data_IF_317696931764
#
_entry.id   IF_317696931764
#
_cell.length_a   1.000
_cell.length_b   1.000
_cell.length_c   1.000
_cell.angle_alpha   90.00
_cell.angle_beta   90.00
_cell.angle_gamma   90.00
#
_symmetry.space_group_name_H-M   'P 1'
#
loop_
_entity.id
_entity.type
_entity.pdbx_description
1 polymer ?
#
# COMPACT_ATOMS: atom_id res chain seq x y z
N UNK A 1 39.54 -61.63 -15.37
CA UNK A 1 38.76 -62.47 -15.29
C UNK A 1 37.47 -61.44 -15.58
N UNK A 2 36.51 -62.28 -16.30
CA UNK A 2 35.44 -61.12 -16.74
C UNK A 2 34.56 -61.89 -15.47
N UNK A 3 33.96 -61.11 -14.62
CA UNK A 3 32.52 -61.52 -13.62
C UNK A 3 31.05 -61.55 -14.68
N UNK A 4 30.40 -62.40 -15.08
CA UNK A 4 29.42 -62.49 -15.19
C UNK A 4 28.20 -61.92 -14.16
N UNK A 5 27.32 -61.53 -14.18
CA UNK A 5 25.97 -61.32 -13.07
C UNK A 5 24.74 -61.04 -13.59
N UNK A 6 24.08 -61.57 -14.11
CA UNK A 6 23.04 -62.20 -14.27
C UNK A 6 21.95 -61.17 -14.20
N UNK A 7 20.79 -61.25 -14.87
CA UNK A 7 19.59 -60.81 -14.95
C UNK A 7 18.60 -60.89 -13.80
N UNK A 8 18.23 -59.88 -12.98
CA UNK A 8 16.84 -60.51 -12.18
C UNK A 8 15.80 -59.60 -12.94
N UNK A 9 14.77 -59.73 -13.72
CA UNK A 9 14.16 -59.36 -14.21
C UNK A 9 12.61 -58.87 -13.06
N UNK A 10 12.78 -57.63 -12.45
CA UNK A 10 11.16 -57.42 -11.55
C UNK A 10 10.62 -56.66 -12.16
N UNK A 11 9.65 -56.90 -12.87
CA UNK A 11 8.61 -56.14 -13.63
C UNK A 11 7.68 -55.85 -11.96
N UNK A 12 7.08 -54.57 -11.74
CA UNK A 12 6.38 -54.05 -11.15
C UNK A 12 6.08 -52.97 -11.15
N UNK A 13 4.62 -53.05 -11.69
CA UNK A 13 3.66 -52.07 -12.72
C UNK A 13 3.09 -51.14 -11.31
N UNK A 14 3.29 -49.73 -11.82
CA UNK A 14 2.06 -48.88 -11.79
C UNK A 14 1.90 -47.99 -10.68
N UNK A 15 2.33 -47.25 -10.28
CA UNK A 15 1.46 -45.88 -10.05
C UNK A 15 2.01 -44.67 -10.73
N UNK A 16 1.43 -44.31 -11.59
CA UNK A 16 2.24 -43.00 -12.44
C UNK A 16 1.64 -41.79 -11.35
N UNK A 17 2.50 -41.38 -11.06
CA UNK A 17 2.69 -39.87 -10.07
C UNK A 17 3.18 -38.51 -11.13
N UNK A 18 1.51 -38.54 -11.42
CA UNK A 18 1.06 -37.47 -12.24
C UNK A 18 -0.07 -36.77 -12.03
N UNK A 19 0.29 -35.47 -10.53
CA UNK A 19 -0.64 -34.71 -10.37
C UNK A 19 0.33 -33.39 -11.20
N UNK A 20 -0.66 -33.36 -12.12
CA UNK A 20 -0.75 -32.05 -12.55
C UNK A 20 -0.94 -30.67 -12.22
N UNK A 21 -0.61 -30.07 -11.51
CA UNK A 21 -0.62 -28.29 -11.14
C UNK A 21 0.01 -27.97 -10.64
N UNK A 22 1.16 -27.42 -11.65
CA UNK A 22 2.27 -26.45 -11.61
C UNK A 22 1.10 -25.21 -12.08
N UNK A 23 0.40 -24.49 -11.46
CA UNK A 23 0.02 -23.08 -12.08
C UNK A 23 0.90 -22.59 -12.20
N UNK A 24 1.35 -22.62 -13.78
CA UNK A 24 2.40 -21.28 -14.70
C UNK A 24 1.21 -20.12 -14.15
N UNK A 25 1.33 -18.92 -13.75
CA UNK A 25 0.61 -17.77 -13.05
C UNK A 25 0.90 -17.41 -14.82
N UNK A 26 -0.60 -17.68 -15.08
CA UNK A 26 -0.56 -16.49 -15.90
C UNK A 26 -0.24 -15.05 -15.98
N UNK A 27 0.96 -14.59 -17.16
CA UNK A 27 0.63 -12.84 -17.04
C UNK A 27 -0.39 -12.54 -16.60
N UNK A 28 -0.04 -11.66 -15.65
CA UNK A 28 -1.21 -10.65 -15.07
C UNK A 28 -1.39 -9.96 -16.66
N UNK A 29 -2.39 -9.54 -17.61
CA UNK A 29 -2.56 -9.00 -18.34
C UNK A 29 -2.81 -7.41 -18.37
N UNK A 30 -1.58 -7.16 -18.73
CA UNK A 30 -1.06 -5.29 -18.54
C UNK A 30 -2.37 -4.88 -19.43
N UNK A 31 -3.03 -3.81 -19.01
CA UNK A 31 -4.04 -2.66 -19.90
C UNK A 31 -2.72 -2.42 -20.83
N UNK A 32 -3.01 -1.85 -22.08
CA UNK A 32 -2.04 -1.44 -22.97
C UNK A 32 -1.62 0.14 -22.76
N UNK A 33 -0.91 0.37 -22.56
CA UNK A 33 -0.11 1.68 -22.34
C UNK A 33 1.06 1.49 -21.07
N UNK A 34 1.97 1.38 -21.91
CA UNK A 34 3.35 0.79 -21.38
C UNK A 34 4.14 2.05 -19.49
N UNK A 35 2.99 2.12 -18.88
CA UNK A 35 3.53 2.63 -17.46
C UNK A 35 4.35 1.83 -16.73
N UNK A 36 4.96 2.85 -16.01
CA UNK A 36 6.29 1.80 -15.73
C UNK A 36 5.32 1.33 -14.08
N UNK A 37 6.17 0.41 -13.72
CA UNK A 37 5.56 -0.11 -12.18
C UNK A 37 6.04 0.61 -10.90
N UNK A 38 5.56 1.07 -10.05
CA UNK A 38 5.55 1.93 -8.90
C UNK A 38 5.90 0.87 -7.52
N UNK A 39 6.52 0.48 -6.98
CA UNK A 39 7.37 -0.16 -5.90
C UNK A 39 7.25 -0.24 -4.85
N UNK A 40 7.13 -0.50 -3.74
CA UNK A 40 6.41 -0.14 -2.53
C UNK A 40 7.37 0.88 -1.50
N UNK A 41 8.63 0.78 -2.01
CA UNK A 41 9.72 1.96 -1.62
C UNK A 41 8.96 2.96 -2.12
N UNK A 42 8.65 3.21 -3.04
CA UNK A 42 7.58 4.27 -3.74
C UNK A 42 6.20 4.60 -2.89
N UNK A 43 5.56 3.88 -2.38
CA UNK A 43 4.12 3.76 -1.84
C UNK A 43 4.25 4.24 -0.74
N UNK A 44 5.44 3.95 -0.33
CA UNK A 44 6.21 3.99 1.40
C UNK A 44 6.70 5.70 1.21
N UNK A 45 7.37 5.96 0.75
CA UNK A 45 7.94 7.25 0.31
C UNK A 45 6.65 8.19 0.13
N UNK A 46 5.63 7.81 -1.24
CA UNK A 46 4.74 8.55 -1.17
C UNK A 46 3.75 8.79 0.37
N UNK A 47 3.21 7.91 0.77
CA UNK A 47 2.69 7.96 2.05
C UNK A 47 2.93 8.71 2.70
N UNK A 48 4.47 8.74 3.20
CA UNK A 48 4.97 9.00 4.56
C UNK A 48 5.59 11.21 4.44
N UNK A 49 5.31 11.56 2.96
CA UNK A 49 5.38 12.41 2.35
C UNK A 49 4.27 13.07 2.29
N UNK A 50 2.61 12.48 2.23
CA UNK A 50 1.64 13.14 2.45
C UNK A 50 1.45 13.26 3.68
N UNK A 51 1.23 12.24 4.64
CA UNK A 51 1.42 12.67 6.15
C UNK A 51 2.12 13.54 6.90
N UNK A 52 3.41 13.76 6.36
CA UNK A 52 4.88 15.17 7.27
C UNK A 52 4.05 16.35 6.16
N UNK A 53 3.46 16.13 4.92
CA UNK A 53 3.08 17.42 4.27
C UNK A 53 1.63 17.99 5.21
N UNK A 54 1.02 16.98 5.72
CA UNK A 54 -0.53 17.71 6.58
C UNK A 54 -0.49 17.35 7.85
N UNK A 55 0.95 17.03 8.44
CA UNK A 55 1.11 16.80 10.19
C UNK A 55 0.72 17.90 10.91
N UNK A 56 1.29 19.07 10.50
CA UNK A 56 1.01 20.37 10.86
C UNK A 56 -0.54 21.33 10.86
N UNK A 57 -1.09 20.66 9.78
CA UNK A 57 -2.76 21.07 9.14
C UNK A 57 -3.31 20.53 10.23
N UNK A 58 -3.59 19.44 10.24
CA UNK A 58 -4.32 18.53 11.58
C UNK A 58 -3.65 17.78 12.77
N UNK A 59 -3.28 18.72 13.54
CA UNK A 59 -2.76 18.22 14.78
C UNK A 59 -3.39 18.19 15.94
N UNK A 60 -4.85 18.60 15.68
CA UNK A 60 -5.81 17.15 16.66
C UNK A 60 -5.71 16.14 16.63
N UNK A 61 -5.38 15.16 15.06
CA UNK A 61 -5.54 13.97 15.33
C UNK A 61 -4.29 13.14 15.78
N UNK A 62 -4.91 12.51 16.38
CA UNK A 62 -3.51 11.61 17.74
C UNK A 62 -2.83 10.90 16.20
N UNK A 63 -3.06 10.07 15.38
CA UNK A 63 -2.42 9.56 13.76
C UNK A 63 -2.96 9.82 12.83
N UNK A 64 -1.99 10.37 11.89
CA UNK A 64 -2.19 10.58 10.29
C UNK A 64 -2.01 9.29 10.02
N UNK A 65 -2.93 8.79 8.63
CA UNK A 65 -2.82 7.87 7.78
C UNK A 65 -3.03 8.38 6.67
N UNK A 66 -2.53 7.56 5.50
CA UNK A 66 -2.62 8.00 4.07
C UNK A 66 -2.66 6.05 3.41
N UNK A 67 -3.72 6.65 2.16
CA UNK A 67 -3.13 5.29 0.93
C UNK A 67 -3.68 5.99 0.17
N UNK A 68 -3.39 4.95 -1.30
CA UNK A 68 -3.34 5.63 -2.38
C UNK A 68 -3.74 4.29 -3.24
N UNK A 69 -4.71 4.44 -4.55
CA UNK A 69 -4.43 4.07 -5.92
C UNK A 69 -3.88 4.23 -6.93
N UNK A 70 -3.04 4.01 -7.41
CA UNK A 70 -2.37 4.15 -8.44
C UNK A 70 -3.03 3.84 -9.87
N UNK A 71 -2.80 5.44 -10.62
CA UNK A 71 -3.58 4.83 -12.12
C UNK A 71 -2.75 4.57 -12.91
N UNK A 72 -1.25 4.84 -12.88
CA UNK A 72 -0.15 4.64 -13.40
C UNK A 72 1.05 5.58 -13.17
N UNK A 73 2.39 5.16 -13.77
CA UNK A 73 3.22 5.94 -13.72
C UNK A 73 3.95 6.05 -15.13
N UNK A 74 4.52 7.63 -15.01
CA UNK A 74 5.28 7.85 -16.27
C UNK A 74 6.74 8.02 -16.02
N UNK A 75 8.12 8.11 -16.67
CA UNK A 75 9.34 8.84 -16.34
C UNK A 75 9.81 9.58 -17.72
N UNK A 76 10.18 10.77 -17.01
CA UNK A 76 11.21 11.37 -17.96
C UNK A 76 12.25 12.26 -17.30
N UNK A 77 13.18 12.27 -17.56
CA UNK A 77 14.68 13.35 -16.95
C UNK A 77 14.81 12.57 -15.60
N UNK A 78 14.90 11.21 -15.36
CA UNK A 78 15.29 10.69 -13.60
C UNK A 78 13.78 10.83 -13.47
N UNK A 79 13.02 11.79 -13.02
CA UNK A 79 11.68 12.26 -12.31
C UNK A 79 10.60 10.96 -12.97
N UNK A 80 10.19 10.48 -11.62
CA UNK A 80 9.07 9.63 -11.98
C UNK A 80 7.73 10.09 -11.52
N UNK A 81 7.13 10.51 -12.28
CA UNK A 81 5.80 10.87 -12.47
C UNK A 81 4.35 9.96 -11.64
N UNK A 82 3.74 9.80 -10.71
CA UNK A 82 2.75 9.27 -10.16
C UNK A 82 1.58 9.60 -10.17
N UNK A 83 0.64 9.03 -10.84
CA UNK A 83 -0.74 9.55 -11.23
C UNK A 83 -1.55 8.85 -10.22
N UNK A 84 -2.51 9.16 -9.19
CA UNK A 84 -3.01 8.31 -8.13
C UNK A 84 -4.20 9.26 -7.68
N UNK A 85 -5.12 8.65 -6.90
CA UNK A 85 -5.75 8.71 -6.07
C UNK A 85 -5.83 8.81 -4.25
N UNK A 86 -5.17 9.66 -3.84
CA UNK A 86 -5.02 9.73 -2.53
C UNK A 86 -6.04 9.67 -1.52
N UNK A 87 -6.34 9.05 -0.52
CA UNK A 87 -6.95 9.21 0.58
C UNK A 87 -6.43 9.77 1.86
N UNK A 88 -6.39 10.45 2.74
CA UNK A 88 -5.49 10.96 3.60
C UNK A 88 -6.27 11.08 4.51
N UNK A 89 -6.19 10.74 6.22
CA UNK A 89 -7.23 10.59 7.11
C UNK A 89 -6.39 10.89 8.14
N UNK A 90 -6.83 11.22 9.24
CA UNK A 90 -6.77 11.67 10.89
C UNK A 90 -7.90 11.14 11.61
N UNK A 91 -7.22 10.05 12.65
CA UNK A 91 -8.04 9.54 13.72
C UNK A 91 -7.47 9.62 15.18
N UNK A 92 -8.76 8.89 15.92
CA UNK A 92 -8.18 9.81 17.83
C UNK A 92 -8.40 7.51 17.67
N UNK A 93 -7.89 7.50 19.00
CA UNK A 93 -8.49 6.61 19.96
C UNK A 93 -9.88 6.45 20.34
N UNK A 94 -10.04 7.69 20.78
CA UNK A 94 -11.19 7.98 21.25
C UNK A 94 -12.83 7.45 20.11
N UNK A 95 -12.31 7.71 19.00
CA UNK A 95 -13.72 7.68 18.37
C UNK A 95 -13.41 6.73 17.13
N UNK A 96 -12.07 6.11 17.46
CA UNK A 96 -12.26 4.67 16.63
C UNK A 96 -11.42 5.10 15.01
N UNK A 97 -12.59 4.02 14.20
CA UNK A 97 -12.53 4.26 12.56
C UNK A 97 -13.37 5.61 12.21
N UNK A 98 -13.75 6.20 13.04
CA UNK A 98 -14.15 7.53 12.36
C UNK A 98 -13.20 8.40 11.62
N UNK A 99 -12.87 9.11 10.84
CA UNK A 99 -11.89 10.13 10.09
C UNK A 99 -12.41 11.17 10.62
N UNK A 100 -11.63 12.32 11.71
CA UNK A 100 -11.57 13.31 12.19
C UNK A 100 -11.65 14.17 11.20
N UNK A 101 -10.49 13.99 10.37
CA UNK A 101 -9.74 15.29 9.18
C UNK A 101 -9.35 14.64 7.56
N UNK A 102 -9.48 14.94 6.62
CA UNK A 102 -8.49 14.71 5.70
C UNK A 102 -9.22 15.15 4.53
N UNK A 103 -9.07 14.43 3.59
CA UNK A 103 -9.13 14.81 1.76
C UNK A 103 -9.30 13.59 1.24
N UNK A 104 -10.02 13.78 -0.48
CA UNK A 104 -9.89 12.40 -0.89
C UNK A 104 -9.70 12.48 -2.44
N UNK A 105 -8.95 12.76 -2.78
CA UNK A 105 -8.43 13.04 -4.40
C UNK A 105 -7.53 12.62 -5.04
N UNK A 106 -7.79 13.21 -6.30
CA UNK A 106 -6.59 12.93 -7.46
C UNK A 106 -5.52 13.46 -7.13
N UNK A 107 -4.21 13.14 -7.19
CA UNK A 107 -2.87 13.80 -7.42
C UNK A 107 -1.78 13.22 -8.48
N UNK A 108 -1.00 14.02 -8.24
CA UNK A 108 0.12 13.68 -9.12
C UNK A 108 1.21 14.13 -8.25
N UNK A 109 1.76 12.90 -8.11
CA UNK A 109 3.28 12.77 -6.72
C UNK A 109 4.82 12.95 -8.01
N UNK A 110 5.71 13.50 -7.67
CA UNK A 110 7.05 13.30 -8.50
C UNK A 110 8.25 12.58 -7.71
N UNK A 111 8.53 11.81 -8.00
CA UNK A 111 9.65 11.16 -7.48
C UNK A 111 11.32 10.85 -8.10
N UNK A 112 12.33 11.13 -7.31
CA UNK A 112 13.57 10.88 -8.03
C UNK A 112 14.23 9.60 -7.19
N UNK A 113 14.84 8.99 -7.65
CA UNK A 113 16.15 8.10 -6.96
C UNK A 113 17.31 8.81 -6.56
N UNK A 114 17.05 8.56 -5.29
CA UNK A 114 18.55 8.86 -4.86
C UNK A 114 19.27 7.35 -3.91
N UNK A 115 20.54 7.59 -3.37
CA UNK A 115 21.40 6.36 -2.79
C UNK A 115 20.57 5.48 -1.99
N UNK A 116 19.69 6.88 -1.08
CA UNK A 116 19.32 6.20 0.30
C UNK A 116 17.53 5.77 -0.56
N UNK A 117 17.22 5.80 -1.25
CA UNK A 117 16.12 5.68 -1.47
C UNK A 117 15.20 6.29 -2.77
N UNK A 118 14.15 7.02 -2.67
CA UNK A 118 12.65 7.80 -2.99
C UNK A 118 12.71 8.80 -2.75
N UNK A 119 12.91 10.50 -3.14
CA UNK A 119 12.63 11.59 -2.54
C UNK A 119 11.33 12.22 -3.11
N UNK A 120 10.57 12.55 -2.72
CA UNK A 120 9.44 13.44 -3.47
C UNK A 120 9.92 14.56 -3.87
N UNK A 121 10.04 15.35 -4.90
CA UNK A 121 10.40 16.50 -5.81
C UNK A 121 9.26 17.40 -5.87
N UNK A 122 7.91 16.79 -5.70
CA UNK A 122 6.85 17.90 -6.45
C UNK A 122 5.70 17.00 -6.20
N UNK A 123 4.76 17.68 -5.41
CA UNK A 123 3.10 16.96 -5.28
C UNK A 123 2.22 18.27 -5.61
N UNK A 124 1.20 17.58 -6.61
CA UNK A 124 0.33 18.50 -6.88
C UNK A 124 -1.49 17.89 -6.90
N UNK A 125 -2.02 18.73 -6.34
CA UNK A 125 -3.58 18.48 -6.19
C UNK A 125 -4.59 19.25 -7.29
N UNK A 126 -5.49 18.47 -7.50
CA UNK A 126 -7.02 19.42 -8.41
C UNK A 126 -7.20 21.00 -7.50
N UNK A 127 -7.53 21.72 -8.18
CA UNK A 127 -8.12 22.94 -7.67
C UNK A 127 -9.49 22.92 -7.54
N UNK A 128 -10.31 23.42 -6.54
CA UNK A 128 -11.06 23.74 -5.91
C UNK A 128 -12.55 23.78 -7.14
N UNK A 129 -13.47 23.73 -6.83
CA UNK A 129 -14.97 24.05 -7.75
C UNK A 129 -14.78 24.36 -9.29
N UNK A 130 -15.31 25.40 -9.82
CA UNK A 130 -15.52 25.42 -11.09
C UNK A 130 -14.22 24.92 -11.68
N UNK A 131 -12.75 25.71 -11.12
CA UNK A 131 -11.52 25.17 -11.76
C UNK A 131 -11.14 23.35 -11.79
N UNK A 132 -12.06 22.49 -10.96
CA UNK A 132 -11.60 20.73 -10.71
C UNK A 132 -11.28 20.33 -12.03
N UNK A 133 -12.46 20.22 -13.11
CA UNK A 133 -12.32 19.51 -14.66
C UNK A 133 -10.93 20.07 -15.41
N UNK A 134 -10.54 21.45 -15.13
CA UNK A 134 -9.78 22.10 -16.14
C UNK A 134 -8.22 21.86 -15.33
N UNK A 135 -8.16 22.11 -14.22
CA UNK A 135 -7.10 21.23 -13.34
C UNK A 135 -6.74 19.35 -13.42
N UNK A 136 -7.27 18.93 -13.03
CA UNK A 136 -6.89 17.59 -13.85
C UNK A 136 -6.39 17.45 -15.26
N UNK A 137 -7.31 17.85 -15.86
CA UNK A 137 -6.91 18.19 -17.41
C UNK A 137 -5.50 18.43 -17.90
N UNK A 138 -4.96 19.33 -16.98
CA UNK A 138 -3.67 19.62 -17.13
C UNK A 138 -2.79 18.95 -15.97
N UNK A 139 -3.35 18.12 -15.18
CA UNK A 139 -2.21 17.55 -14.26
C UNK A 139 -1.84 16.31 -14.83
N UNK A 140 -3.15 15.61 -16.00
CA UNK A 140 -2.80 13.99 -15.93
C UNK A 140 -2.68 13.51 -17.06
N UNK A 141 -1.93 12.92 -17.90
CA UNK A 141 -2.03 12.56 -19.28
C UNK A 141 -3.37 12.13 -19.98
N UNK A 142 -3.78 11.55 -20.98
CA UNK A 142 -5.00 11.32 -21.62
C UNK A 142 -5.15 9.93 -20.73
N UNK A 143 -4.58 9.02 -20.63
CA UNK A 143 -4.75 7.48 -20.14
C UNK A 143 -5.06 7.44 -19.21
N UNK A 144 -4.60 8.41 -18.05
CA UNK A 144 -5.23 8.15 -16.54
C UNK A 144 -6.02 9.70 -15.99
N UNK A 145 -6.49 10.75 -17.19
CA UNK A 145 -7.55 11.56 -16.82
C UNK A 145 -8.63 11.06 -17.00
N UNK A 146 -9.30 9.94 -17.70
CA UNK A 146 -10.83 9.46 -17.38
C UNK A 146 -10.72 8.58 -16.55
N UNK A 147 -9.95 8.13 -15.39
CA UNK A 147 -9.72 7.37 -14.15
C UNK A 147 -9.86 8.19 -13.29
N UNK A 148 -9.37 9.62 -13.14
CA UNK A 148 -9.29 10.72 -12.34
C UNK A 148 -10.41 12.14 -12.58
N UNK A 149 -11.33 11.64 -13.32
CA UNK A 149 -12.18 12.14 -13.27
C UNK A 149 -13.40 11.30 -13.04
N UNK A 150 -13.31 10.14 -12.75
CA UNK A 150 -14.35 9.35 -12.74
C UNK A 150 -14.41 8.72 -11.18
N UNK A 151 -13.44 9.61 -10.78
CA UNK A 151 -12.97 8.88 -9.24
C UNK A 151 -12.32 8.22 -9.03
N UNK A 152 -11.79 7.13 -9.94
CA UNK A 152 -11.03 5.78 -10.59
C UNK A 152 -11.63 4.32 -9.38
N UNK A 153 -13.39 4.16 -9.82
CA UNK A 153 -14.27 3.77 -8.70
C UNK A 153 -13.53 3.17 -7.39
N UNK A 154 -12.84 4.04 -7.04
CA UNK A 154 -11.82 3.68 -5.79
C UNK A 154 -11.80 3.72 -4.26
N UNK A 155 -13.35 4.72 -4.56
CA UNK A 155 -13.75 4.64 -3.08
C UNK A 155 -13.92 3.88 -1.65
N UNK A 156 -14.49 2.91 -2.36
CA UNK A 156 -14.86 1.66 -1.41
C UNK A 156 -13.05 1.05 -0.91
N UNK A 157 -12.79 0.45 -1.74
CA UNK A 157 -11.24 -0.16 -1.75
C UNK A 157 -9.93 0.53 -1.08
N UNK A 158 -9.93 1.99 -0.94
CA UNK A 158 -9.23 2.54 -0.23
C UNK A 158 -10.08 3.39 1.20
N UNK A 159 -11.26 3.26 1.00
CA UNK A 159 -11.99 3.37 2.74
C UNK A 159 -11.90 1.76 3.17
N UNK A 160 -11.43 0.70 2.90
CA UNK A 160 -11.36 -0.50 3.28
C UNK A 160 -9.92 -0.76 3.89
N UNK A 161 -9.00 -0.67 2.94
CA UNK A 161 -7.58 -0.01 3.35
C UNK A 161 -7.30 0.46 4.31
N UNK A 162 -7.55 1.48 4.24
CA UNK A 162 -7.98 2.61 5.50
C UNK A 162 -8.04 2.22 6.76
N UNK A 163 -9.56 1.62 6.61
CA UNK A 163 -9.88 1.07 7.72
C UNK A 163 -8.93 -0.05 8.19
N UNK A 164 -8.28 -0.79 7.54
CA UNK A 164 -7.62 -1.69 7.69
C UNK A 164 -6.19 -1.65 8.35
N UNK A 165 -5.54 -0.09 8.42
CA UNK A 165 -4.51 0.27 8.64
C UNK A 165 -4.73 0.77 9.95
N UNK A 166 -5.83 1.42 10.47
CA UNK A 166 -6.51 2.02 11.44
C UNK A 166 -6.51 0.96 12.40
N UNK A 167 -7.16 -0.07 12.01
CA UNK A 167 -8.01 -1.31 13.01
C UNK A 167 -6.38 -1.82 13.87
N UNK A 168 -5.19 -1.78 12.60
CA UNK A 168 -4.09 -2.47 12.90
C UNK A 168 -3.11 -1.41 14.18
N UNK A 169 -3.36 -0.25 14.05
CA UNK A 169 -2.93 1.05 14.62
C UNK A 169 -3.78 0.82 16.45
N UNK A 170 -5.19 0.42 16.12
CA UNK A 170 -5.87 0.33 17.23
C UNK A 170 -5.39 -0.43 18.15
N UNK A 171 -5.67 -1.71 17.19
CA UNK A 171 -5.25 -3.15 18.46
C UNK A 171 -3.55 -3.28 18.88
N UNK A 172 -2.81 -3.01 18.02
CA UNK A 172 -1.76 -2.43 18.70
C UNK A 172 -0.99 -1.42 19.87
N UNK A 173 -2.22 -0.96 20.39
CA UNK A 173 -2.50 -0.02 21.62
C UNK A 173 -3.30 -0.77 22.61
N UNK A 174 -4.00 -1.72 21.97
CA UNK A 174 -4.74 -2.64 23.02
C UNK A 174 -3.62 -3.44 23.46
N UNK A 175 -2.70 -4.33 22.87
CA UNK A 175 -1.68 -5.05 23.86
C UNK A 175 -0.54 -4.12 23.88
N UNK A 176 -0.66 -3.22 24.08
CA UNK A 176 0.57 -2.39 25.15
C UNK A 176 -0.12 -2.09 25.97
N UNK A 177 -1.10 -1.04 26.15
CA UNK A 177 -2.59 -1.06 27.39
C UNK A 177 -2.20 -2.49 28.49
N UNK A 178 -2.32 -3.75 27.71
CA UNK A 178 -2.69 -5.02 28.42
C UNK A 178 -1.15 -5.13 29.16
N UNK A 179 0.22 -5.15 28.47
CA UNK A 179 0.84 -5.29 28.60
C UNK A 179 1.76 -4.39 29.61
N UNK A 180 1.85 -2.95 29.68
CA UNK A 180 1.59 -1.99 31.02
C UNK A 180 0.73 -2.07 32.34
N UNK A 181 -0.84 -3.15 32.02
CA UNK A 181 -1.83 -3.28 33.29
C UNK A 181 -1.59 -4.71 33.94
N UNK A 182 -0.56 -5.04 33.51
CA UNK A 182 -0.19 -6.22 34.35
C UNK A 182 0.24 -6.00 36.06
N UNK A 183 -0.53 -6.42 36.82
CA UNK A 183 0.27 -6.47 38.49
C UNK A 183 1.57 -7.23 38.79
N UNK A 184 1.97 -5.94 39.25
CA UNK A 184 3.19 -6.61 39.89
C UNK A 184 3.10 -7.54 40.77
N UNK A 185 2.48 -8.70 40.59
CA UNK A 185 2.19 -9.70 41.83
C UNK A 185 3.84 -10.36 42.17
N UNK A 186 4.56 -9.19 43.23
CA UNK A 186 5.65 -9.89 44.02
C UNK A 186 6.04 -8.81 45.03
N UNK A 187 4.98 -8.70 45.60
CA UNK A 187 5.83 -8.06 47.34
C UNK A 187 5.24 -9.38 48.44
N UNK A 188 6.29 -10.37 48.30
CA UNK A 188 5.82 -11.09 49.58
C UNK A 188 5.93 -10.36 50.50
N UNK A 189 4.36 -10.49 51.25
CA UNK A 189 4.27 -10.45 52.53
C UNK A 189 5.35 -11.55 53.58
N UNK A 190 5.67 -10.94 54.72
CA UNK A 190 6.60 -11.56 55.41
C UNK A 190 5.87 -12.31 56.52
N UNK A 191 5.98 -13.47 56.80
CA UNK A 191 5.64 -13.94 57.60
C UNK A 191 5.64 -13.22 59.58
N UNK A 192 4.28 -13.15 60.23
CA UNK A 192 4.70 -13.20 61.52
C UNK A 192 3.66 -14.14 62.24
#
# INVERSE_FOLDING_TARGET
MKLKLIVFLITVACVLGACSNGREQAPVEQPAGGGRQVTEEMHEAISDYIVRKYGSVYEQAEKLFEVHKVYGASESDGIISVYMHSYFGGFNRATGLENQAGHSLPAVIRLKKEETGYVVTGYTEPMDGNQYTDSLKNMFPEPFLEQALKGGGSGEELRKEMEDRVKRWLEESEQLSVLNGAPNDEAGAPEQ
#
